data_IF_781922801591
#
_entry.id   IF_781922801591
#
_cell.length_a   1.000
_cell.length_b   1.000
_cell.length_c   1.000
_cell.angle_alpha   90.00
_cell.angle_beta   90.00
_cell.angle_gamma   90.00
#
_symmetry.space_group_name_H-M   'P 1'
#
loop_
_entity.id
_entity.type
_entity.pdbx_description
1 polymer ?
#
# COMPACT_ATOMS: atom_id res chain seq x y z
N UNK A 1 7.28 14.41 -9.23
CA UNK A 1 7.29 15.96 -8.21
C UNK A 1 8.48 15.52 -7.20
N UNK A 2 8.53 14.70 -7.01
CA UNK A 2 9.99 14.14 -5.86
C UNK A 2 11.10 14.46 -6.42
N UNK A 3 11.48 13.97 -7.98
CA UNK A 3 11.94 14.52 -8.82
C UNK A 3 13.08 15.31 -8.69
N UNK A 4 12.63 16.72 -8.15
CA UNK A 4 13.10 17.67 -8.15
C UNK A 4 13.98 18.55 -7.13
N UNK A 5 13.76 17.19 -6.07
CA UNK A 5 14.16 17.52 -4.49
C UNK A 5 15.67 17.19 -4.02
N UNK A 6 16.31 16.50 -5.16
CA UNK A 6 16.56 15.20 -4.11
C UNK A 6 17.93 14.93 -4.27
N UNK A 7 18.83 16.43 -4.13
CA UNK A 7 20.45 15.92 -3.22
C UNK A 7 20.14 16.36 -1.72
N UNK A 8 18.98 17.21 -1.01
CA UNK A 8 19.04 18.23 0.37
C UNK A 8 18.23 17.73 1.13
N UNK A 9 16.93 16.97 0.48
CA UNK A 9 15.85 16.93 1.53
C UNK A 9 15.82 15.29 2.32
N UNK A 10 15.57 16.38 3.45
CA UNK A 10 15.41 14.85 4.50
C UNK A 10 14.26 14.22 5.10
N UNK A 11 13.59 13.04 4.96
CA UNK A 11 12.30 12.33 5.15
C UNK A 11 11.95 11.80 6.31
N UNK A 12 11.01 11.96 6.57
CA UNK A 12 10.71 11.91 7.98
C UNK A 12 9.27 11.29 8.03
N UNK A 13 9.30 10.03 8.35
CA UNK A 13 7.89 9.42 9.28
C UNK A 13 7.40 8.81 10.69
N UNK A 14 6.59 9.42 11.17
CA UNK A 14 6.09 8.83 12.46
C UNK A 14 6.01 7.62 12.34
N UNK A 15 6.62 6.94 13.70
CA UNK A 15 7.11 6.22 14.02
C UNK A 15 5.87 4.82 14.51
N UNK A 16 4.65 5.78 14.63
CA UNK A 16 3.13 5.19 14.66
C UNK A 16 2.65 4.91 13.26
N UNK A 17 2.98 5.80 12.40
CA UNK A 17 2.15 5.23 10.99
C UNK A 17 3.15 4.06 10.53
N UNK A 18 4.52 3.67 10.71
CA UNK A 18 5.23 2.55 10.93
C UNK A 18 4.02 1.04 11.15
N UNK A 19 4.00 1.62 12.49
CA UNK A 19 3.43 0.73 13.24
C UNK A 19 2.11 0.58 13.01
N UNK A 20 1.16 1.78 12.47
CA UNK A 20 -0.40 1.39 11.67
C UNK A 20 -0.29 0.29 10.42
N UNK A 21 1.07 0.33 9.61
CA UNK A 21 1.60 -0.41 8.44
C UNK A 21 1.25 -1.50 8.96
N UNK A 22 1.62 -2.71 10.08
CA UNK A 22 1.84 -3.72 10.26
C UNK A 22 0.35 -4.59 10.61
N UNK A 23 -0.69 -3.71 10.59
CA UNK A 23 -1.72 -3.60 10.39
C UNK A 23 -2.62 -4.48 8.73
N UNK A 24 -1.50 -4.31 7.48
CA UNK A 24 -1.44 -4.75 6.56
C UNK A 24 -1.03 -5.98 6.22
N UNK A 25 -0.05 -6.23 7.38
CA UNK A 25 0.95 -7.63 7.34
C UNK A 25 0.39 -8.50 8.15
N UNK A 26 -0.24 -8.27 9.35
CA UNK A 26 -0.50 -8.82 10.61
C UNK A 26 -1.84 -9.33 10.30
N UNK A 27 -2.98 -9.61 9.48
CA UNK A 27 -4.59 -9.92 9.13
C UNK A 27 -4.22 -11.49 9.45
N UNK A 28 -5.37 -11.90 10.41
CA UNK A 28 -5.60 -13.63 10.48
C UNK A 28 -5.36 -14.16 8.98
N UNK A 29 -4.45 -15.26 8.43
CA UNK A 29 -4.15 -15.77 7.42
C UNK A 29 -4.96 -16.89 6.90
N UNK A 30 -6.20 -16.41 6.29
CA UNK A 30 -7.37 -17.26 6.24
C UNK A 30 -8.03 -17.45 4.53
N UNK A 31 -8.81 -17.89 4.55
CA UNK A 31 -9.96 -18.12 3.05
C UNK A 31 -10.09 -16.69 2.91
N UNK A 32 -10.59 -15.99 3.75
CA UNK A 32 -11.72 -14.65 3.64
C UNK A 32 -10.52 -13.63 3.62
N UNK A 33 -9.47 -13.75 3.69
CA UNK A 33 -8.54 -13.21 3.77
C UNK A 33 -7.25 -12.40 2.80
N UNK A 34 -6.55 -13.78 3.08
CA UNK A 34 -5.49 -14.30 1.87
C UNK A 34 -6.00 -14.86 0.81
N UNK A 35 -5.24 -14.24 -0.05
CA UNK A 35 -5.54 -14.32 -1.63
C UNK A 35 -4.60 -16.27 -1.88
N UNK A 36 -3.86 -16.29 -1.54
CA UNK A 36 -3.05 -17.43 -1.57
C UNK A 36 -4.00 -18.92 -1.03
N UNK A 37 -4.36 -18.15 -0.22
CA UNK A 37 -4.83 -19.69 0.64
C UNK A 37 -6.61 -20.10 0.01
N UNK A 38 -7.02 -18.78 -0.84
CA UNK A 38 -8.11 -18.93 -1.82
C UNK A 38 -7.79 -19.96 -3.06
N UNK A 39 -6.26 -19.09 -3.57
CA UNK A 39 -5.82 -20.05 -4.59
C UNK A 39 -5.61 -21.74 -4.26
N UNK A 40 -4.79 -22.06 -3.57
CA UNK A 40 -4.33 -23.11 -2.88
C UNK A 40 -5.43 -23.96 -2.37
N UNK A 41 -6.96 -23.54 -2.03
CA UNK A 41 -8.13 -23.85 -1.69
C UNK A 41 -9.30 -24.43 -2.88
N UNK A 42 -9.13 -23.31 -3.86
CA UNK A 42 -9.47 -23.65 -5.24
C UNK A 42 -9.34 -24.67 -6.10
N UNK A 43 -8.08 -24.63 -6.14
CA UNK A 43 -6.68 -25.20 -6.92
C UNK A 43 -7.15 -27.36 -6.73
N UNK A 44 -7.48 -27.22 -4.98
CA UNK A 44 -7.94 -28.78 -4.66
C UNK A 44 -9.24 -28.92 -4.67
N UNK A 45 -10.09 -28.31 -4.43
CA UNK A 45 -11.35 -28.56 -5.06
C UNK A 45 -11.97 -28.22 -5.75
N UNK A 46 -11.47 -27.58 -7.36
CA UNK A 46 -12.43 -27.68 -8.29
C UNK A 46 -12.04 -28.71 -9.21
N UNK A 47 -13.43 -29.46 -9.69
CA UNK A 47 -12.92 -30.27 -10.86
C UNK A 47 -12.86 -29.69 -11.96
N UNK A 48 -12.04 -30.93 -12.80
CA UNK A 48 -11.19 -30.62 -14.16
C UNK A 48 -12.22 -29.87 -15.00
N UNK A 49 -13.76 -30.74 -15.11
CA UNK A 49 -15.09 -29.78 -16.19
C UNK A 49 -15.36 -28.38 -15.73
N UNK A 50 -15.30 -28.53 -14.47
CA UNK A 50 -15.09 -26.71 -13.99
C UNK A 50 -13.77 -25.52 -13.94
N UNK A 51 -12.87 -25.84 -13.68
CA UNK A 51 -11.16 -25.65 -14.39
C UNK A 51 -11.41 -25.37 -15.83
N UNK A 52 -11.52 -26.05 -16.79
CA UNK A 52 -12.24 -25.94 -18.31
C UNK A 52 -12.74 -24.80 -18.38
N UNK A 53 -13.45 -24.64 -18.06
CA UNK A 53 -14.97 -23.36 -17.68
C UNK A 53 -14.35 -22.10 -17.08
N UNK A 54 -12.75 -22.11 -16.37
CA UNK A 54 -12.80 -20.75 -16.26
C UNK A 54 -11.60 -19.95 -16.87
N UNK A 55 -11.68 -18.90 -16.99
CA UNK A 55 -10.79 -18.21 -18.34
C UNK A 55 -9.57 -17.45 -17.67
N UNK A 56 -8.55 -17.48 -17.68
CA UNK A 56 -7.55 -17.36 -17.16
C UNK A 56 -6.55 -16.20 -18.42
N UNK A 57 -6.21 -15.35 -17.68
CA UNK A 57 -5.43 -14.94 -16.29
C UNK A 57 -7.05 -13.93 -15.26
N UNK A 58 -8.00 -13.53 -15.91
CA UNK A 58 -9.00 -12.92 -15.65
C UNK A 58 -9.76 -13.93 -14.03
N UNK A 59 -10.11 -15.23 -13.66
CA UNK A 59 -10.29 -15.54 -12.91
C UNK A 59 -8.88 -15.77 -11.85
N UNK A 60 -7.98 -15.19 -11.91
CA UNK A 60 -6.67 -15.06 -10.83
C UNK A 60 -7.37 -13.27 -10.40
N UNK A 61 -7.30 -12.84 -11.11
CA UNK A 61 -7.67 -11.33 -10.20
C UNK A 61 -8.85 -11.44 -9.75
N UNK A 62 -10.03 -12.22 -10.02
CA UNK A 62 -11.04 -12.41 -9.28
C UNK A 62 -11.15 -13.03 -8.17
N UNK A 63 -10.07 -13.92 -8.14
CA UNK A 63 -10.00 -14.53 -6.55
C UNK A 63 -8.55 -13.91 -5.83
N UNK A 64 -8.40 -13.01 -6.10
CA UNK A 64 -7.33 -11.43 -5.41
C UNK A 64 -8.75 -10.86 -5.19
N UNK A 65 -9.11 -10.43 -6.03
CA UNK A 65 -10.15 -9.41 -5.31
C UNK A 65 -11.56 -10.28 -4.52
N UNK A 66 -11.52 -11.31 -3.93
CA UNK A 66 -12.25 -12.01 -3.71
C UNK A 66 -12.52 -12.28 -2.54
N UNK A 67 -13.58 -12.47 -1.35
CA UNK A 67 -13.18 -12.92 0.22
C UNK A 67 -14.20 -12.61 0.62
N UNK A 68 -14.54 -12.48 1.68
CA UNK A 68 -15.09 -11.41 2.70
C UNK A 68 -15.21 -9.96 2.44
N UNK A 69 -14.15 -9.74 1.45
CA UNK A 69 -13.23 -8.17 1.45
C UNK A 69 -14.72 -7.76 0.11
N UNK A 70 -15.58 -8.44 -0.13
CA UNK A 70 -16.37 -8.21 -1.35
C UNK A 70 -16.60 -7.00 -0.57
N UNK A 71 -17.06 -5.31 -1.40
CA UNK A 71 -17.00 -4.43 -0.68
C UNK A 71 -18.08 -3.81 -0.09
N UNK A 72 -18.14 -4.37 1.81
CA UNK A 72 -18.35 -3.67 2.53
C UNK A 72 -17.12 -2.35 2.50
N UNK A 73 -17.84 -1.33 2.89
CA UNK A 73 -17.44 0.31 2.61
C UNK A 73 -15.78 0.43 3.61
N UNK A 74 -15.80 0.06 4.59
CA UNK A 74 -14.12 -0.31 5.82
C UNK A 74 -13.15 -1.52 4.96
N UNK A 75 -13.74 -2.11 4.18
CA UNK A 75 -12.34 -3.28 3.25
C UNK A 75 -12.11 -2.88 1.95
N UNK A 76 -12.43 -1.69 1.47
CA UNK A 76 -12.83 -1.25 -0.04
C UNK A 76 -10.82 -1.22 -0.57
N UNK A 77 -10.60 -0.62 0.00
CA UNK A 77 -8.55 -0.49 0.18
C UNK A 77 -7.99 -1.43 0.40
N UNK A 78 -7.93 -1.83 1.36
CA UNK A 78 -7.63 -3.60 1.41
C UNK A 78 -7.17 -4.12 0.14
N UNK A 79 -8.91 -4.63 -0.51
CA UNK A 79 -8.81 -5.07 -1.53
C UNK A 79 -8.16 -4.32 -3.03
N UNK A 80 -8.40 -3.33 -2.89
CA UNK A 80 -7.25 -2.38 -3.73
C UNK A 80 -6.11 -2.61 -3.78
N UNK A 81 -5.44 -2.53 -2.33
CA UNK A 81 -4.37 -2.32 -2.19
C UNK A 81 -3.51 -3.82 -2.57
N UNK A 82 -4.27 -4.33 -2.45
CA UNK A 82 -3.86 -6.36 -2.39
C UNK A 82 -3.90 -6.69 -4.01
N UNK A 83 -4.78 -5.96 -4.82
CA UNK A 83 -4.76 -6.50 -6.09
C UNK A 83 -3.69 -5.64 -6.87
N UNK A 84 -3.21 -4.22 -6.59
CA UNK A 84 -2.28 -3.93 -7.10
C UNK A 84 -0.95 -4.61 -6.76
N UNK A 85 -0.90 -5.12 -5.01
CA UNK A 85 0.47 -5.63 -4.86
C UNK A 85 0.57 -6.60 -5.88
N UNK A 86 -0.45 -7.48 -6.37
CA UNK A 86 -0.18 -8.88 -6.54
C UNK A 86 -0.65 -8.78 -8.52
N UNK A 87 -0.82 -7.81 -8.75
CA UNK A 87 -1.12 -7.76 -10.34
C UNK A 87 -0.15 -8.17 -11.13
N UNK A 88 1.12 -7.91 -11.11
CA UNK A 88 2.16 -8.30 -12.18
C UNK A 88 2.58 -9.50 -11.79
N UNK A 89 2.08 -10.48 -10.87
CA UNK A 89 2.58 -11.91 -10.36
C UNK A 89 1.73 -12.57 -11.44
N UNK A 90 0.27 -12.07 -11.37
CA UNK A 90 -0.44 -12.56 -12.49
C UNK A 90 0.22 -12.55 -13.98
N UNK A 91 0.53 -11.72 -14.33
CA UNK A 91 0.87 -11.10 -15.60
C UNK A 91 2.16 -12.15 -16.00
N UNK A 92 2.92 -12.90 -14.76
CA UNK A 92 4.11 -13.38 -15.20
C UNK A 92 3.85 -15.01 -15.22
N UNK A 93 2.78 -15.81 -14.94
CA UNK A 93 2.06 -16.68 -14.79
C UNK A 93 1.58 -17.63 -15.93
N UNK A 94 1.86 -18.68 -16.35
CA UNK A 94 2.00 -19.20 -17.33
C UNK A 94 0.39 -20.29 -17.12
N UNK A 95 -1.07 -20.05 -17.45
CA UNK A 95 -1.84 -20.64 -17.15
C UNK A 95 -2.05 -21.53 -18.13
N UNK A 96 -1.54 -22.36 -18.86
CA UNK A 96 -1.92 -23.61 -19.95
C UNK A 96 -2.24 -24.25 -19.45
N UNK A 97 -1.68 -25.00 -18.34
CA UNK A 97 -2.27 -25.34 -16.65
C UNK A 97 -2.66 -24.82 -16.03
N UNK A 98 -3.86 -24.72 -15.70
CA UNK A 98 -4.62 -23.47 -15.03
C UNK A 98 -4.61 -23.93 -12.80
N UNK A 99 -4.38 -25.40 -12.58
CA UNK A 99 -3.90 -25.89 -11.47
C UNK A 99 -2.70 -25.34 -11.29
N UNK A 100 -1.98 -26.04 -11.97
CA UNK A 100 -0.44 -25.51 -11.52
C UNK A 100 -0.19 -23.98 -11.57
N UNK A 101 -0.30 -23.66 -12.54
CA UNK A 101 -0.67 -22.04 -12.60
C UNK A 101 -1.29 -21.18 -10.95
N UNK A 102 -2.53 -21.61 -10.75
CA UNK A 102 -2.77 -20.87 -9.44
C UNK A 102 -1.67 -21.31 -8.19
N UNK A 103 -1.62 -22.75 -8.52
CA UNK A 103 -0.50 -23.25 -7.51
C UNK A 103 0.66 -21.99 -7.56
N UNK A 104 0.94 -22.15 -8.63
CA UNK A 104 2.67 -21.47 -8.92
C UNK A 104 2.29 -19.94 -7.96
N UNK A 105 1.19 -18.58 -8.48
CA UNK A 105 0.55 -18.28 -8.25
C UNK A 105 0.42 -17.73 -6.64
N UNK A 106 -0.51 -18.76 -5.96
CA UNK A 106 0.30 -18.69 -5.15
C UNK A 106 1.42 -18.89 -3.82
N UNK A 107 2.53 -19.41 -4.42
CA UNK A 107 3.37 -19.50 -3.98
C UNK A 107 4.48 -18.24 -3.73
N UNK A 108 3.86 -17.51 -5.31
CA UNK A 108 4.64 -15.71 -5.51
C UNK A 108 3.94 -14.66 -4.12
N UNK A 109 2.66 -15.09 -4.20
CA UNK A 109 1.73 -13.89 -3.79
C UNK A 109 2.36 -14.54 -1.74
N UNK A 110 2.79 -15.72 -1.69
CA UNK A 110 3.19 -16.07 -0.16
C UNK A 110 4.72 -15.29 0.08
N UNK A 111 5.26 -15.78 -0.99
CA UNK A 111 7.34 -14.71 -1.07
C UNK A 111 6.45 -13.41 -0.80
N UNK A 112 6.19 -12.72 -1.82
CA UNK A 112 6.11 -11.06 -1.47
C UNK A 112 5.77 -11.04 -0.61
N UNK A 113 4.45 -11.89 0.26
CA UNK A 113 3.60 -10.86 1.72
C UNK A 113 4.68 -11.16 2.79
N UNK A 114 5.74 -12.64 2.68
CA UNK A 114 6.63 -12.88 3.60
C UNK A 114 7.61 -11.46 3.65
N UNK A 115 7.86 -11.53 2.38
CA UNK A 115 9.20 -10.67 2.21
C UNK A 115 8.77 -8.68 2.57
N UNK A 116 7.85 -8.49 2.25
CA UNK A 116 7.23 -7.33 2.91
C UNK A 116 6.46 -6.97 4.04
N UNK A 117 6.49 -8.11 5.04
CA UNK A 117 6.12 -8.39 6.09
C UNK A 117 7.41 -7.62 6.68
N UNK A 118 8.51 -9.35 6.43
CA UNK A 118 9.51 -8.80 6.69
C UNK A 118 10.34 -7.36 6.72
N UNK A 119 10.30 -6.89 5.74
CA UNK A 119 10.39 -5.68 5.65
C UNK A 119 9.71 -4.15 6.37
N UNK A 120 8.79 -4.65 6.79
CA UNK A 120 8.36 -3.56 7.97
C UNK A 120 8.24 -3.82 9.17
N UNK A 121 8.43 -5.54 9.58
CA UNK A 121 9.14 -5.97 10.93
C UNK A 121 10.62 -5.11 11.01
N UNK A 122 11.30 -5.16 9.97
CA UNK A 122 12.44 -4.67 10.47
C UNK A 122 12.79 -2.99 10.65
N UNK A 123 11.68 -2.43 9.80
CA UNK A 123 11.86 -1.12 9.60
C UNK A 123 11.34 -0.28 11.09
N UNK A 124 10.71 -1.34 11.84
CA UNK A 124 10.08 -0.66 13.00
C UNK A 124 10.76 -0.87 14.05
N UNK A 125 12.07 -1.05 14.21
CA UNK A 125 12.59 -1.03 15.33
C UNK A 125 13.87 -0.44 14.88
N UNK A 126 13.87 0.21 13.73
CA UNK A 126 14.90 1.41 13.10
C UNK A 126 14.20 2.81 12.95
N UNK A 127 15.22 3.43 13.47
CA UNK A 127 15.44 4.94 13.78
C UNK A 127 15.62 5.31 12.39
N UNK A 128 15.74 4.91 11.22
CA UNK A 128 16.66 4.88 9.71
C UNK A 128 16.41 3.87 8.87
N UNK A 129 15.81 4.13 7.55
CA UNK A 129 15.67 3.15 6.74
C UNK A 129 15.29 3.67 5.43
N UNK A 130 15.78 2.79 4.36
CA UNK A 130 15.96 3.40 3.03
C UNK A 130 14.94 2.70 2.17
N UNK A 131 13.88 3.74 1.41
CA UNK A 131 12.62 3.52 0.80
C UNK A 131 13.50 3.27 -0.75
N UNK A 132 13.87 2.39 -1.44
CA UNK A 132 13.63 1.87 -3.08
C UNK A 132 12.73 2.09 -3.73
N UNK A 133 12.22 3.06 -4.45
CA UNK A 133 11.37 3.30 -5.32
C UNK A 133 11.20 2.38 -6.48
N UNK A 134 12.75 1.78 -6.58
CA UNK A 134 12.41 0.53 -7.75
C UNK A 134 11.87 -0.58 -7.46
N UNK A 135 11.75 -0.45 -5.97
CA UNK A 135 10.55 -1.53 -5.60
C UNK A 135 8.89 -1.05 -5.27
N UNK A 136 8.87 -0.40 -5.58
CA UNK A 136 8.03 0.33 -4.98
C UNK A 136 6.84 0.15 -6.52
N UNK A 137 6.00 -0.64 -6.75
CA UNK A 137 4.82 -0.79 -7.73
C UNK A 137 3.66 -0.17 -7.12
N UNK A 138 3.91 1.34 -8.35
CA UNK A 138 3.02 2.16 -8.97
C UNK A 138 1.45 1.59 -8.73
N UNK A 139 0.59 2.46 -8.46
CA UNK A 139 -1.06 2.00 -8.74
C UNK A 139 -1.27 1.28 -9.62
N UNK A 140 -0.86 1.89 -10.92
CA UNK A 140 -0.98 1.37 -12.14
C UNK A 140 0.06 0.47 -12.78
N UNK A 141 1.18 0.29 -12.03
CA UNK A 141 2.27 -0.83 -12.94
C UNK A 141 3.15 0.28 -13.02
N UNK A 142 4.58 -0.33 -13.57
CA UNK A 142 5.67 0.58 -14.04
C UNK A 142 5.45 1.10 -15.92
N UNK A 143 4.29 0.77 -16.30
CA UNK A 143 3.75 1.72 -17.57
C UNK A 143 3.45 2.61 -17.47
N UNK A 144 3.26 3.17 -16.82
CA UNK A 144 2.71 4.70 -16.35
C UNK A 144 4.12 5.37 -15.66
N UNK A 145 5.19 4.94 -15.78
CA UNK A 145 6.09 5.45 -15.04
C UNK A 145 7.65 6.12 -16.08
N UNK A 146 7.69 7.05 -16.46
CA UNK A 146 8.49 7.54 -17.80
C UNK A 146 10.30 7.89 -17.33
N UNK A 147 10.27 6.38 -16.35
CA UNK A 147 12.03 6.79 -16.00
C UNK A 147 12.42 5.69 -15.64
N UNK A 148 14.09 5.29 -16.10
CA UNK A 148 14.23 4.01 -16.45
C UNK A 148 15.19 4.04 -14.87
N UNK A 149 15.35 4.78 -13.79
CA UNK A 149 15.46 4.06 -12.50
C UNK A 149 14.80 5.13 -11.56
N UNK A 150 14.44 4.50 -10.82
CA UNK A 150 13.53 5.79 -9.30
C UNK A 150 14.69 5.73 -8.47
N UNK A 151 14.81 7.10 -7.52
CA UNK A 151 15.82 7.27 -6.92
C UNK A 151 15.82 6.12 -5.13
N UNK A 152 16.42 6.01 -4.51
CA UNK A 152 16.45 5.69 -3.25
C UNK A 152 16.54 6.89 -2.39
N UNK A 153 15.79 6.82 -1.14
CA UNK A 153 15.65 7.93 -0.63
C UNK A 153 15.50 7.47 1.01
N UNK A 154 16.73 8.06 2.27
CA UNK A 154 16.45 7.58 3.22
C UNK A 154 15.29 8.36 3.90
N UNK A 155 14.92 7.39 4.77
CA UNK A 155 13.49 8.30 5.80
C UNK A 155 13.89 8.29 6.95
N UNK A 156 13.80 9.33 8.23
CA UNK A 156 14.44 8.97 9.52
C UNK A 156 13.09 9.00 10.33
N UNK A 157 12.75 7.42 10.76
CA UNK A 157 11.72 7.12 11.99
C UNK A 157 11.84 8.47 13.07
N UNK A 158 10.93 8.70 13.32
CA UNK A 158 10.38 9.92 14.99
C UNK A 158 9.50 9.58 15.42
N UNK A 159 9.88 9.59 16.87
CA UNK A 159 8.79 9.22 17.92
C UNK A 159 8.44 10.77 18.06
N UNK A 160 6.55 10.52 18.30
CA UNK A 160 5.54 11.24 18.47
C UNK A 160 5.78 11.09 20.30
N UNK A 161 5.57 12.39 21.07
CA UNK A 161 5.72 12.42 22.11
C UNK A 161 4.53 12.35 22.76
N UNK A 162 3.38 12.31 22.14
CA UNK A 162 2.23 12.55 22.83
C UNK A 162 1.37 11.13 22.17
N UNK A 163 0.10 10.26 23.14
CA UNK A 163 -0.09 9.26 22.42
C UNK A 163 -1.54 9.41 22.00
N UNK A 164 -1.85 9.05 20.61
CA UNK A 164 -3.11 9.16 19.89
C UNK A 164 -4.18 8.69 21.59
N UNK A 165 -5.21 9.35 22.11
CA UNK A 165 -6.02 8.99 22.71
C UNK A 165 -7.10 8.72 21.47
N UNK A 166 -7.71 6.94 21.60
CA UNK A 166 -8.27 6.64 20.56
C UNK A 166 -9.93 8.21 20.28
N UNK A 167 -9.97 8.11 19.12
CA UNK A 167 -11.13 8.40 18.31
C UNK A 167 -11.31 8.45 16.89
N UNK A 168 -12.20 8.68 16.32
CA UNK A 168 -12.92 8.86 14.88
C UNK A 168 -11.09 9.05 14.11
N UNK A 169 -11.18 8.65 13.22
CA UNK A 169 -10.03 8.28 12.26
C UNK A 169 -9.86 9.73 11.77
N UNK A 170 -10.89 11.09 11.48
CA UNK A 170 -10.54 12.08 11.18
C UNK A 170 -9.88 12.97 12.47
N UNK A 171 -9.80 12.41 13.54
CA UNK A 171 -9.32 13.09 14.14
C UNK A 171 -7.77 12.65 14.73
N UNK A 172 -7.01 11.81 14.03
CA UNK A 172 -5.76 10.83 13.27
C UNK A 172 -5.18 11.74 12.98
N UNK A 173 -5.87 12.02 11.35
CA UNK A 173 -5.18 12.74 10.54
C UNK A 173 -4.64 14.54 10.95
N UNK A 174 -5.75 14.87 11.82
CA UNK A 174 -5.21 16.07 12.38
C UNK A 174 -4.12 15.90 13.47
N UNK A 175 -4.36 14.97 14.27
CA UNK A 175 -3.31 14.89 15.30
C UNK A 175 -1.76 14.23 14.79
N UNK A 176 -1.10 14.13 13.39
CA UNK A 176 -0.29 13.11 13.08
C UNK A 176 0.42 14.66 12.81
N UNK A 177 -0.78 16.02 11.87
CA UNK A 177 -0.35 17.11 11.52
C UNK A 177 -0.10 17.96 13.05
N UNK A 178 -0.67 18.10 13.45
CA UNK A 178 -0.50 18.76 14.89
C UNK A 178 0.94 18.24 15.79
N UNK A 179 1.24 17.15 15.97
CA UNK A 179 2.19 16.47 16.19
C UNK A 179 3.28 16.80 15.61
N UNK A 180 3.33 16.86 13.81
CA UNK A 180 4.14 17.40 13.17
C UNK A 180 4.42 18.98 13.65
N UNK A 181 3.92 19.73 13.58
CA UNK A 181 3.96 21.32 13.71
C UNK A 181 4.69 21.44 15.47
N UNK A 182 4.21 20.31 16.11
CA UNK A 182 5.23 20.69 18.14
C UNK A 182 6.46 20.11 17.99
N UNK A 183 6.40 19.01 16.83
CA UNK A 183 8.11 18.52 16.67
C UNK A 183 8.77 19.34 17.09
N UNK A 184 10.21 19.09 17.68
CA UNK A 184 11.24 19.84 17.29
C UNK A 184 12.15 19.89 16.06
N UNK A 185 11.60 19.32 15.18
CA UNK A 185 11.87 18.92 13.55
C UNK A 185 11.68 19.85 12.18
N UNK A 186 12.29 20.92 11.80
CA UNK A 186 11.65 21.86 11.10
C UNK A 186 11.16 21.15 10.06
N UNK A 187 9.89 21.51 9.38
CA UNK A 187 9.52 20.55 8.52
C UNK A 187 8.56 21.74 7.46
N UNK A 188 9.42 21.75 6.17
CA UNK A 188 9.12 22.56 4.76
C UNK A 188 7.46 22.17 4.66
N UNK A 189 7.35 21.16 4.55
CA UNK A 189 6.00 20.10 3.63
C UNK A 189 5.80 18.94 4.53
N UNK A 190 4.61 18.08 4.27
CA UNK A 190 4.04 17.56 4.69
C UNK A 190 3.68 16.71 3.15
N UNK A 191 4.29 15.41 2.86
CA UNK A 191 3.38 14.52 1.71
C UNK A 191 2.33 13.73 1.89
N UNK A 192 1.20 13.69 1.39
CA UNK A 192 -0.11 12.83 2.05
C UNK A 192 -0.63 12.19 0.83
N UNK A 193 -0.78 10.94 0.55
CA UNK A 193 -1.28 10.08 -0.58
C UNK A 193 -3.07 10.57 -0.56
N UNK A 194 -3.49 10.70 0.64
CA UNK A 194 -4.72 11.42 0.20
C UNK A 194 -5.42 12.63 -0.72
N UNK A 195 -6.21 13.04 -1.61
CA UNK A 195 -6.04 13.96 -2.53
C UNK A 195 -6.87 15.07 -1.75
N UNK A 196 -7.65 14.78 -0.92
CA UNK A 196 -8.22 15.69 -0.31
C UNK A 196 -7.79 16.17 1.61
N UNK A 197 -6.91 15.71 1.69
CA UNK A 197 -6.42 15.86 3.26
C UNK A 197 -5.83 17.32 3.47
N UNK A 198 -5.27 17.92 2.45
CA UNK A 198 -5.08 19.91 3.31
C UNK A 198 -6.41 20.38 3.38
N UNK A 199 -7.28 20.22 2.78
CA UNK A 199 -8.72 20.84 2.42
C UNK A 199 -9.61 19.99 4.14
N UNK A 200 -9.27 19.25 4.60
CA UNK A 200 -9.77 18.57 5.45
C UNK A 200 -9.46 19.30 6.59
N UNK A 201 -7.57 19.04 6.70
CA UNK A 201 -6.97 19.70 8.09
C UNK A 201 -7.34 20.97 7.95
N UNK A 202 -6.94 22.04 6.82
CA UNK A 202 -7.52 23.22 6.82
C UNK A 202 -8.71 23.64 7.75
N UNK A 203 -9.87 22.73 7.07
CA UNK A 203 -11.22 22.97 7.63
C UNK A 203 -11.05 22.60 9.13
N UNK A 204 -10.20 22.05 9.63
CA UNK A 204 -10.49 21.75 11.26
C UNK A 204 -9.35 22.51 12.30
N UNK A 205 -8.06 22.87 11.90
CA UNK A 205 -7.36 23.85 12.15
C UNK A 205 -7.48 25.14 12.07
N UNK A 206 -7.94 25.56 11.14
CA UNK A 206 -8.25 26.82 10.35
C UNK A 206 -6.98 27.48 9.49
N UNK A 207 -6.07 27.25 9.99
CA UNK A 207 -4.80 27.55 8.99
C UNK A 207 -3.93 26.00 8.88
N UNK A 208 -2.71 26.20 7.84
CA UNK A 208 -1.88 25.47 7.53
C UNK A 208 -0.62 25.93 7.72
N UNK A 209 -0.15 25.99 8.31
CA UNK A 209 1.31 26.63 8.36
C UNK A 209 2.29 26.05 7.93
N UNK A 210 2.29 24.80 7.68
CA UNK A 210 2.82 24.34 6.77
C UNK A 210 2.41 23.44 5.53
N UNK A 211 3.32 23.50 4.52
CA UNK A 211 2.64 23.14 3.18
C UNK A 211 1.97 21.64 3.16
N UNK A 212 0.74 21.23 2.37
CA UNK A 212 0.59 20.43 2.47
C UNK A 212 0.49 19.44 1.15
N UNK A 213 1.44 18.79 1.09
CA UNK A 213 1.58 18.19 -0.56
C UNK A 213 0.81 16.79 -0.80
N UNK A 214 -0.85 17.06 -1.64
CA UNK A 214 -1.61 15.86 -1.24
C UNK A 214 -0.72 15.13 -3.06
N UNK A 215 -1.03 14.30 -3.08
CA UNK A 215 -1.25 13.33 -4.16
C UNK A 215 -2.22 14.02 -5.67
N UNK A 216 -1.82 13.76 -6.09
CA UNK A 216 -2.42 14.30 -7.65
C UNK A 216 -3.07 12.92 -8.35
N UNK A 217 -4.07 13.22 -8.70
CA UNK A 217 -4.93 11.88 -9.57
C UNK A 217 -4.50 12.53 -10.97
N UNK A 218 -3.77 11.32 -11.75
CA UNK A 218 -3.46 11.77 -13.09
C UNK A 218 -5.09 11.53 -13.87
N UNK A 219 -6.06 11.07 -13.29
CA UNK A 219 -7.28 11.20 -14.11
C UNK A 219 -7.71 12.69 -14.10
N UNK A 220 -7.14 13.56 -13.71
CA UNK A 220 -7.10 15.06 -14.37
C UNK A 220 -6.97 15.71 -15.09
N UNK A 221 -5.33 14.92 -15.60
CA UNK A 221 -4.53 15.83 -16.60
C UNK A 221 -5.31 14.55 -18.08
N UNK A 222 -6.19 13.66 -17.32
CA UNK A 222 -6.46 13.15 -19.19
C UNK A 222 -7.56 13.14 -19.50
N UNK A 223 -8.39 13.86 -18.33
CA UNK A 223 -9.67 14.79 -19.37
C UNK A 223 -9.64 16.26 -18.57
N UNK A 224 -8.62 16.78 -19.21
CA UNK A 224 -8.97 18.33 -19.37
C UNK A 224 -8.17 17.99 -20.84
#
# INVERSE_FOLDING_TARGET
>A
MIKSYHSEAKFYIQKDCIKEALSYVHYPNNWFRHPSVRLRKISKIINEKSLERLSFPSTAFQIILGGKMWAQGPYLNFVRHTTFLYSDLVDRIDFTDKRKGMLKLANLIDERYNQLRERIENDLDSDKFEIDLDLILPYWGNYYLYTDALFKFEVIAWDVEEKFEKGKASNRDVFHYESMLKSKIKFDKMLVANTRFSLYIKKQLGSLPIEIVCAQSRQTEIFE
#
